data_IF_016232200556
#
_entry.id   IF_016232200556
#
_cell.length_a   1.000
_cell.length_b   1.000
_cell.length_c   1.000
_cell.angle_alpha   90.00
_cell.angle_beta   90.00
_cell.angle_gamma   90.00
#
_symmetry.space_group_name_H-M   'P 1'
#
loop_
_entity.id
_entity.type
_entity.pdbx_description
1 polymer ?
#
# COMPACT_ATOMS: atom_id res chain seq x y z
N UNK A 1 -12.51 123.72 1.66
CA UNK A 1 -11.67 122.74 2.11
C UNK A 1 -12.28 122.83 3.95
N UNK A 2 -13.34 121.31 3.69
CA UNK A 2 -13.76 121.28 4.94
C UNK A 2 -12.89 120.56 5.69
N UNK A 3 -12.72 121.22 7.06
CA UNK A 3 -11.55 120.45 8.23
C UNK A 3 -12.50 119.54 8.54
N UNK A 4 -11.58 117.91 8.05
CA UNK A 4 -12.04 116.54 8.63
C UNK A 4 -11.76 116.63 10.33
N UNK A 5 -12.40 116.97 11.51
CA UNK A 5 -12.65 117.07 12.59
C UNK A 5 -11.29 116.17 13.28
N UNK A 6 -10.74 116.24 14.24
CA UNK A 6 -9.99 115.51 14.62
C UNK A 6 -10.68 114.20 15.71
N UNK A 7 -11.98 114.08 15.36
CA UNK A 7 -12.60 112.74 16.19
C UNK A 7 -13.01 112.17 15.24
N UNK A 8 -13.03 112.47 13.34
CA UNK A 8 -12.58 110.89 12.44
C UNK A 8 -11.81 110.11 12.79
N UNK A 9 -10.48 110.33 13.42
CA UNK A 9 -9.26 109.92 13.19
C UNK A 9 -9.49 109.12 14.57
N UNK A 10 -10.05 109.78 15.62
CA UNK A 10 -10.77 109.23 16.89
C UNK A 10 -11.09 107.79 16.83
N UNK A 11 -12.37 108.22 16.26
CA UNK A 11 -13.08 106.86 15.43
C UNK A 11 -12.12 106.06 14.62
N UNK A 12 -12.05 106.48 13.97
CA UNK A 12 -11.05 105.18 12.96
C UNK A 12 -9.80 104.57 13.55
N UNK A 13 -9.48 104.89 14.32
CA UNK A 13 -8.22 104.41 15.34
C UNK A 13 -9.03 103.32 16.40
N UNK A 14 -10.19 104.33 16.93
CA UNK A 14 -10.69 102.69 17.82
C UNK A 14 -11.59 101.26 17.12
N UNK A 15 -12.11 101.62 15.82
CA UNK A 15 -12.31 100.66 15.05
C UNK A 15 -11.16 99.83 14.76
N UNK A 16 -10.06 100.11 14.53
CA UNK A 16 -9.16 99.30 14.02
C UNK A 16 -8.38 98.52 15.36
N UNK A 17 -7.99 98.91 16.34
CA UNK A 17 -8.34 98.47 18.06
C UNK A 17 -8.95 97.31 18.29
N UNK A 18 -10.35 97.64 18.01
CA UNK A 18 -11.31 96.98 18.00
C UNK A 18 -11.59 95.65 17.17
N UNK A 19 -10.80 96.15 16.00
CA UNK A 19 -10.75 94.95 14.87
C UNK A 19 -10.07 93.94 14.70
N UNK A 20 -8.85 94.76 15.50
CA UNK A 20 -7.31 93.90 15.89
C UNK A 20 -7.20 93.10 17.62
N UNK A 21 -8.18 93.98 18.08
CA UNK A 21 -8.52 92.66 19.31
C UNK A 21 -9.19 91.87 19.05
N UNK A 22 -10.64 91.73 17.89
CA UNK A 22 -10.92 90.76 17.35
C UNK A 22 -10.36 89.41 16.39
N UNK A 23 -9.61 89.99 15.98
CA UNK A 23 -8.42 89.51 15.11
C UNK A 23 -7.88 88.52 15.81
N UNK A 24 -6.91 89.28 16.67
CA UNK A 24 -6.38 88.15 18.03
C UNK A 24 -6.75 87.43 18.89
N UNK A 25 -8.42 87.59 19.25
CA UNK A 25 -9.12 86.94 20.21
C UNK A 25 -9.19 85.65 18.84
N UNK A 26 -8.65 85.73 18.29
CA UNK A 26 -8.63 84.11 17.46
C UNK A 26 -8.93 82.58 18.52
N UNK A 27 -9.77 82.02 17.67
CA UNK A 27 -10.12 81.28 17.92
C UNK A 27 -9.08 80.23 18.62
N UNK A 28 -9.42 80.10 20.02
CA UNK A 28 -9.05 79.04 21.05
C UNK A 28 -9.97 77.92 20.43
N UNK A 29 -9.87 77.07 20.19
CA UNK A 29 -9.79 75.53 19.64
C UNK A 29 -9.67 74.84 20.72
N UNK A 30 -10.64 74.88 21.70
CA UNK A 30 -10.29 73.71 23.05
C UNK A 30 -10.40 72.40 21.79
N UNK A 31 -9.12 71.81 21.89
CA UNK A 31 -8.78 70.54 21.91
C UNK A 31 -9.39 69.46 23.22
N UNK A 32 -10.93 69.22 23.00
CA UNK A 32 -11.47 68.50 23.49
C UNK A 32 -11.23 66.67 23.44
N UNK A 33 -9.87 66.83 24.49
CA UNK A 33 -9.53 65.05 24.50
C UNK A 33 -10.55 64.53 24.67
N UNK A 34 -11.47 63.61 23.78
CA UNK A 34 -12.51 63.01 24.22
C UNK A 34 -11.84 61.34 24.81
N UNK A 35 -11.87 61.61 26.06
CA UNK A 35 -11.06 60.13 26.70
C UNK A 35 -12.25 59.11 26.34
N UNK A 36 -12.17 58.30 25.89
CA UNK A 36 -12.86 56.91 25.75
C UNK A 36 -12.77 56.00 26.80
N UNK A 37 -13.73 56.04 27.59
CA UNK A 37 -13.40 54.66 28.61
C UNK A 37 -14.14 53.78 28.48
N UNK A 38 -13.46 52.69 28.55
CA UNK A 38 -13.98 51.47 28.24
C UNK A 38 -13.63 50.60 29.57
N UNK A 39 -15.01 50.03 29.78
CA UNK A 39 -14.77 49.40 31.36
C UNK A 39 -14.04 48.02 31.29
N UNK A 40 -13.32 47.50 31.96
CA UNK A 40 -12.54 46.37 32.04
C UNK A 40 -13.58 45.37 32.40
N UNK A 41 -13.65 44.50 31.46
CA UNK A 41 -14.29 43.47 31.55
C UNK A 41 -13.46 42.07 31.61
N UNK A 42 -14.00 41.14 32.77
CA UNK A 42 -13.22 40.02 33.12
C UNK A 42 -14.07 39.15 31.54
N UNK A 43 -12.81 38.50 30.90
CA UNK A 43 -13.20 37.65 29.74
C UNK A 43 -12.81 36.28 29.54
N UNK A 44 -12.85 35.53 29.39
CA UNK A 44 -12.29 34.29 28.93
C UNK A 44 -11.48 34.21 27.75
N UNK A 45 -10.26 34.27 27.09
CA UNK A 45 -9.46 33.80 26.18
C UNK A 45 -9.05 32.71 26.10
N UNK A 46 -9.96 32.32 24.94
CA UNK A 46 -9.39 30.92 24.80
C UNK A 46 -8.86 30.92 23.28
N UNK A 47 -7.03 30.29 23.58
CA UNK A 47 -6.27 30.05 22.50
C UNK A 47 -6.47 29.33 21.89
N UNK A 48 -6.90 28.31 20.99
CA UNK A 48 -7.55 27.61 20.26
C UNK A 48 -6.14 27.27 19.00
N UNK A 49 -5.47 26.09 19.47
CA UNK A 49 -4.34 25.49 18.23
C UNK A 49 -5.09 24.56 17.51
N UNK A 50 -5.43 24.91 15.75
CA UNK A 50 -5.74 23.71 15.62
C UNK A 50 -4.28 23.16 14.64
N UNK A 51 -4.39 21.72 14.68
CA UNK A 51 -3.20 21.03 13.78
C UNK A 51 -4.05 20.23 12.65
N UNK A 52 -3.52 19.71 11.79
CA UNK A 52 -4.24 18.94 10.85
C UNK A 52 -2.49 18.44 10.77
N UNK A 53 -3.32 16.81 10.46
CA UNK A 53 -1.95 15.37 10.49
C UNK A 53 -2.78 14.39 9.18
N UNK A 54 -2.57 13.74 8.79
CA UNK A 54 -2.54 12.18 8.03
C UNK A 54 -2.30 11.11 9.09
N UNK A 55 -3.42 10.16 8.88
CA UNK A 55 -2.78 8.87 9.74
C UNK A 55 -2.72 8.37 8.91
N UNK A 56 -1.12 7.42 9.02
CA UNK A 56 -0.72 6.08 8.17
C UNK A 56 -0.73 5.24 8.75
N UNK A 57 -0.82 3.73 8.29
CA UNK A 57 -0.28 2.47 9.03
C UNK A 57 0.81 2.44 9.31
N UNK A 58 1.30 1.55 10.81
CA UNK A 58 2.67 1.71 11.00
C UNK A 58 2.96 0.57 9.83
N UNK A 59 2.49 -0.36 9.62
CA UNK A 59 2.66 -1.39 8.84
C UNK A 59 1.81 -1.59 7.58
N UNK A 60 2.23 -1.36 6.53
CA UNK A 60 1.87 -1.83 5.04
C UNK A 60 2.26 -2.50 4.23
N UNK A 61 1.26 -3.95 3.43
CA UNK A 61 2.10 -5.41 2.94
C UNK A 61 0.94 -5.44 2.03
N UNK A 62 1.51 -5.01 0.63
CA UNK A 62 0.91 -5.54 -0.48
C UNK A 62 0.91 -6.93 -1.01
N UNK A 63 -0.27 -7.70 -1.56
CA UNK A 63 -0.55 -8.96 -1.17
C UNK A 63 -0.56 -9.12 -2.83
N UNK A 64 0.45 -10.00 -3.46
CA UNK A 64 0.01 -10.45 -4.79
C UNK A 64 0.20 -11.58 -5.13
N UNK A 65 0.00 -12.14 -6.37
CA UNK A 65 0.42 -13.63 -6.81
C UNK A 65 1.28 -13.95 -6.67
N UNK A 66 1.37 -15.56 -7.10
CA UNK A 66 2.92 -15.95 -7.18
C UNK A 66 2.83 -16.65 -8.75
N UNK A 67 1.06 -16.71 -9.22
CA UNK A 67 0.84 -17.39 -10.48
C UNK A 67 -0.39 -16.72 -10.83
N UNK A 68 -0.51 -16.78 -12.87
CA UNK A 68 -0.71 -16.29 -13.27
C UNK A 68 -2.18 -16.78 -13.34
N UNK A 69 -3.03 -16.21 -13.37
CA UNK A 69 -4.71 -16.54 -13.60
C UNK A 69 -5.75 -15.93 -13.56
N UNK A 70 -6.89 -16.12 -13.57
CA UNK A 70 -8.38 -15.51 -13.60
C UNK A 70 -8.57 -15.70 -11.79
N UNK A 71 -9.15 -14.71 -11.27
CA UNK A 71 -10.01 -14.66 -10.16
C UNK A 71 -11.54 -14.66 -10.25
N UNK A 72 -11.11 -16.20 -9.66
CA UNK A 72 -12.21 -17.36 -9.19
C UNK A 72 -13.25 -16.50 -8.13
N UNK A 73 -12.70 -16.31 -7.10
CA UNK A 73 -13.59 -15.38 -5.86
C UNK A 73 -12.79 -14.19 -5.08
N UNK A 74 -13.26 -13.54 -4.72
CA UNK A 74 -12.62 -12.12 -3.65
C UNK A 74 -13.64 -12.36 -2.44
N UNK A 75 -13.15 -12.83 -1.40
CA UNK A 75 -13.16 -13.15 -0.12
C UNK A 75 -13.13 -12.03 0.65
N UNK A 76 -12.92 -10.81 0.42
CA UNK A 76 -12.98 -9.70 1.03
C UNK A 76 -13.20 -8.48 0.32
N UNK A 77 -13.47 -7.12 0.69
CA UNK A 77 -13.45 -6.07 0.12
C UNK A 77 -12.84 -4.85 1.06
N UNK A 78 -12.84 -3.65 0.23
CA UNK A 78 -12.47 -2.18 0.84
C UNK A 78 -12.96 -2.37 2.46
N UNK A 79 -12.00 -2.06 3.54
CA UNK A 79 -12.30 -2.01 4.78
C UNK A 79 -12.60 -3.27 5.71
N UNK A 80 -12.27 -4.27 4.95
CA UNK A 80 -12.43 -5.41 5.40
C UNK A 80 -11.43 -5.85 6.51
N UNK A 81 -11.90 -6.33 7.63
CA UNK A 81 -11.09 -7.05 8.51
C UNK A 81 -10.04 -8.54 8.48
N UNK A 82 -9.27 -8.29 7.88
CA UNK A 82 -8.50 -9.90 8.06
C UNK A 82 -7.78 -10.28 8.96
N UNK A 83 -7.61 -11.74 9.08
CA UNK A 83 -6.46 -12.73 9.95
C UNK A 83 -5.53 -13.36 9.15
N UNK A 84 -4.11 -13.24 9.71
CA UNK A 84 -3.20 -13.67 9.28
C UNK A 84 -3.36 -15.21 8.97
N UNK A 85 -3.52 -15.72 7.78
CA UNK A 85 -3.55 -17.19 7.18
C UNK A 85 -4.99 -17.27 6.55
N UNK A 86 -5.62 -15.94 6.79
CA UNK A 86 -7.05 -15.85 6.37
C UNK A 86 -6.90 -15.73 4.97
N UNK A 87 -7.99 -16.63 3.76
CA UNK A 87 -7.72 -16.81 2.47
C UNK A 87 -8.76 -15.04 2.02
N UNK A 88 -7.93 -14.54 1.18
CA UNK A 88 -8.66 -13.11 0.43
C UNK A 88 -9.41 -13.34 -0.58
N UNK A 89 -8.67 -13.95 -1.56
CA UNK A 89 -8.72 -14.63 -2.66
C UNK A 89 -8.30 -15.69 -3.38
N UNK A 90 -8.84 -16.30 -4.31
CA UNK A 90 -9.04 -17.47 -5.01
C UNK A 90 -9.01 -17.10 -6.39
N UNK A 91 -7.68 -17.93 -7.17
CA UNK A 91 -7.76 -17.91 -8.41
C UNK A 91 -8.70 -19.40 -9.13
N UNK A 92 -8.73 -19.11 -10.27
CA UNK A 92 -9.04 -20.55 -11.16
C UNK A 92 -8.21 -21.82 -11.36
N UNK A 93 -8.68 -22.72 -10.32
CA UNK A 93 -7.57 -23.92 -10.12
C UNK A 93 -7.13 -24.67 -11.32
N UNK A 94 -8.61 -24.87 -12.73
CA UNK A 94 -8.63 -25.75 -13.38
C UNK A 94 -7.37 -26.22 -13.54
N UNK A 95 -6.69 -25.27 -14.18
CA UNK A 95 -5.61 -25.76 -15.26
C UNK A 95 -4.47 -26.42 -14.45
N UNK A 96 -4.29 -25.78 -12.96
CA UNK A 96 -3.51 -25.84 -12.05
C UNK A 96 -3.47 -27.37 -11.72
N UNK A 97 -4.73 -27.91 -11.13
CA UNK A 97 -5.15 -29.03 -11.05
C UNK A 97 -4.54 -30.07 -12.06
N UNK A 98 -5.12 -29.26 -13.66
CA UNK A 98 -5.19 -30.72 -14.71
C UNK A 98 -3.21 -30.53 -14.88
N UNK A 99 -1.95 -29.44 -14.29
CA UNK A 99 -1.24 -29.83 -14.61
C UNK A 99 -0.80 -30.66 -13.23
N UNK A 100 -0.77 -30.49 -12.35
CA UNK A 100 -0.97 -31.69 -11.05
C UNK A 100 -0.95 -33.19 -11.76
N UNK A 101 -2.24 -33.40 -12.17
CA UNK A 101 -2.86 -34.47 -12.72
C UNK A 101 -1.91 -35.16 -13.59
N UNK A 102 -1.79 -34.33 -14.33
CA UNK A 102 -0.60 -34.86 -15.52
C UNK A 102 0.94 -34.91 -14.97
N UNK A 103 1.58 -34.39 -14.07
CA UNK A 103 2.84 -34.37 -13.44
C UNK A 103 2.85 -35.70 -12.53
N UNK A 104 1.69 -36.16 -11.89
CA UNK A 104 1.10 -37.45 -11.14
C UNK A 104 1.36 -38.70 -11.85
N UNK A 105 0.69 -38.64 -13.31
CA UNK A 105 0.71 -39.33 -13.81
C UNK A 105 1.80 -40.02 -14.83
N UNK A 106 2.62 -39.00 -14.99
CA UNK A 106 4.26 -39.27 -15.03
C UNK A 106 5.06 -39.99 -13.94
N UNK A 107 4.82 -39.27 -12.96
CA UNK A 107 5.00 -39.98 -11.75
C UNK A 107 4.83 -41.35 -11.52
N UNK A 108 3.79 -41.79 -11.43
CA UNK A 108 3.13 -42.71 -11.79
C UNK A 108 3.93 -43.91 -12.54
N UNK A 109 4.21 -43.00 -14.10
CA UNK A 109 4.34 -43.90 -15.18
C UNK A 109 6.32 -44.27 -14.46
N UNK A 110 6.84 -43.65 -14.07
CA UNK A 110 8.05 -43.42 -13.94
C UNK A 110 8.59 -44.81 -12.76
N UNK A 111 7.69 -44.25 -12.05
CA UNK A 111 7.25 -45.40 -11.05
C UNK A 111 7.92 -46.91 -11.42
N UNK A 112 6.14 -47.17 -12.26
CA UNK A 112 6.18 -48.09 -13.12
C UNK A 112 7.74 -48.87 -13.50
N UNK A 113 8.19 -47.64 -14.21
CA UNK A 113 8.94 -48.25 -15.04
C UNK A 113 10.81 -48.54 -14.25
N UNK A 114 10.94 -47.79 -13.03
CA UNK A 114 11.71 -48.13 -11.80
C UNK A 114 11.59 -49.60 -11.71
N UNK A 115 10.39 -49.95 -10.75
CA UNK A 115 10.06 -51.35 -10.57
C UNK A 115 10.35 -52.09 -11.62
N UNK A 116 9.98 -51.80 -12.96
CA UNK A 116 10.73 -53.13 -14.07
C UNK A 116 11.98 -53.24 -14.11
N UNK A 117 12.60 -51.98 -13.59
CA UNK A 117 14.50 -52.38 -13.92
C UNK A 117 14.78 -52.61 -12.80
N UNK A 118 14.21 -52.01 -11.25
CA UNK A 118 15.13 -52.54 -10.10
C UNK A 118 14.54 -54.35 -10.43
N UNK A 119 13.52 -54.85 -10.50
CA UNK A 119 13.58 -56.57 -10.98
C UNK A 119 14.41 -57.34 -11.98
N UNK A 120 14.62 -56.63 -12.83
CA UNK A 120 15.75 -56.61 -14.46
C UNK A 120 17.01 -56.52 -13.17
N UNK A 121 17.77 -55.12 -12.50
CA UNK A 121 19.02 -55.32 -11.80
C UNK A 121 18.94 -56.46 -10.60
N UNK A 122 18.05 -56.86 -10.01
CA UNK A 122 18.05 -57.96 -9.07
C UNK A 122 18.41 -59.23 -9.81
N UNK A 123 17.65 -59.88 -10.98
CA UNK A 123 17.85 -60.60 -12.14
C UNK A 123 19.34 -60.69 -12.31
N UNK A 124 19.60 -59.79 -12.68
CA UNK A 124 21.05 -59.97 -13.54
C UNK A 124 22.59 -59.38 -12.73
N UNK A 125 21.95 -59.04 -11.43
CA UNK A 125 23.01 -59.29 -10.08
C UNK A 125 23.05 -60.77 -9.65
N UNK A 126 21.94 -61.54 -9.61
CA UNK A 126 21.91 -62.74 -9.66
C UNK A 126 22.39 -63.79 -10.91
N UNK A 127 22.65 -63.52 -11.28
CA UNK A 127 23.29 -64.43 -12.97
C UNK A 127 24.69 -64.08 -12.92
N UNK A 128 24.97 -63.08 -12.58
CA UNK A 128 26.51 -62.21 -12.18
C UNK A 128 26.91 -63.04 -11.00
N UNK A 129 26.63 -62.79 -9.84
CA UNK A 129 27.02 -63.63 -9.27
C UNK A 129 27.15 -64.85 -9.06
N UNK A 130 26.69 -65.95 -10.16
CA UNK A 130 27.02 -67.23 -10.58
C UNK A 130 27.68 -67.78 -12.01
N UNK A 131 28.07 -66.12 -12.45
CA UNK A 131 29.20 -66.08 -13.53
C UNK A 131 28.43 -66.60 -15.03
N UNK A 132 26.94 -66.32 -15.11
CA UNK A 132 26.37 -66.31 -16.33
C UNK A 132 25.92 -65.61 -17.14
N UNK A 133 26.42 -64.31 -16.84
CA UNK A 133 26.34 -63.23 -17.83
C UNK A 133 27.72 -62.70 -17.88
N UNK A 134 28.16 -61.51 -18.41
CA UNK A 134 28.74 -60.47 -18.26
C UNK A 134 29.19 -59.61 -17.33
N UNK A 135 30.21 -58.84 -17.00
CA UNK A 135 29.62 -57.51 -16.29
C UNK A 135 29.48 -56.47 -16.85
N UNK A 136 29.51 -56.64 -18.50
CA UNK A 136 29.19 -55.33 -19.27
C UNK A 136 27.72 -55.22 -18.96
N UNK A 137 26.53 -56.67 -19.08
CA UNK A 137 25.29 -56.67 -19.30
C UNK A 137 24.81 -56.30 -17.93
N UNK A 138 25.55 -56.59 -16.64
CA UNK A 138 25.16 -56.33 -15.50
C UNK A 138 25.40 -54.78 -15.41
N UNK A 139 26.18 -54.16 -15.63
CA UNK A 139 26.40 -52.95 -15.68
C UNK A 139 25.03 -52.06 -16.03
N UNK A 140 25.12 -52.49 -17.75
CA UNK A 140 24.04 -51.88 -18.19
C UNK A 140 22.76 -52.13 -17.30
N UNK A 141 22.36 -53.34 -16.79
CA UNK A 141 21.12 -53.45 -16.10
C UNK A 141 21.12 -52.20 -14.57
N UNK A 142 22.75 -52.18 -14.62
CA UNK A 142 22.69 -51.12 -13.24
C UNK A 142 22.52 -49.81 -13.55
N UNK A 143 22.79 -49.24 -14.58
CA UNK A 143 22.76 -48.28 -15.21
C UNK A 143 21.27 -47.77 -15.76
N UNK A 144 20.61 -49.11 -15.77
CA UNK A 144 19.38 -48.52 -16.31
C UNK A 144 18.43 -48.08 -15.02
N UNK A 145 18.79 -49.46 -14.19
CA UNK A 145 18.50 -48.70 -12.71
C UNK A 145 18.84 -47.24 -12.47
N UNK A 146 19.55 -46.90 -12.36
CA UNK A 146 20.11 -46.02 -11.79
C UNK A 146 19.57 -44.71 -12.28
N UNK A 147 19.20 -44.62 -13.82
CA UNK A 147 18.13 -43.87 -14.95
C UNK A 147 17.35 -44.00 -14.57
N UNK A 148 16.01 -44.73 -14.46
CA UNK A 148 14.96 -44.93 -13.87
C UNK A 148 14.85 -44.53 -12.14
N UNK A 149 15.84 -44.74 -11.64
CA UNK A 149 15.73 -43.90 -10.23
C UNK A 149 15.63 -42.32 -10.35
N UNK A 150 16.78 -41.81 -10.86
CA UNK A 150 16.88 -40.52 -11.49
C UNK A 150 15.45 -39.68 -11.88
N UNK A 151 14.95 -40.49 -13.08
CA UNK A 151 13.53 -40.03 -13.62
C UNK A 151 12.67 -40.33 -12.69
N UNK A 152 12.07 -41.22 -11.37
CA UNK A 152 11.43 -40.77 -10.72
C UNK A 152 11.49 -39.98 -9.90
N UNK A 153 12.73 -39.69 -9.18
CA UNK A 153 13.32 -38.33 -8.46
C UNK A 153 12.77 -37.16 -9.58
N UNK A 154 13.18 -36.53 -10.69
CA UNK A 154 12.36 -35.79 -11.12
C UNK A 154 11.33 -35.51 -11.55
N UNK A 155 10.46 -36.51 -11.16
CA UNK A 155 9.10 -36.53 -11.90
C UNK A 155 8.46 -36.20 -10.21
N UNK A 156 8.64 -36.14 -9.17
CA UNK A 156 8.39 -36.55 -7.60
C UNK A 156 8.47 -35.06 -8.06
N UNK A 157 9.84 -34.27 -8.08
CA UNK A 157 9.97 -32.76 -8.09
C UNK A 157 8.91 -31.83 -8.67
N UNK A 158 8.43 -32.33 -10.21
CA UNK A 158 7.73 -31.74 -10.96
C UNK A 158 6.00 -32.12 -10.55
N UNK A 159 5.88 -33.02 -9.84
CA UNK A 159 4.78 -32.91 -8.71
C UNK A 159 4.80 -32.10 -7.53
N UNK A 160 5.82 -32.35 -7.13
CA UNK A 160 5.75 -30.89 -5.89
C UNK A 160 5.51 -29.37 -6.53
N UNK A 161 6.20 -28.90 -7.52
CA UNK A 161 6.47 -27.72 -8.15
C UNK A 161 5.16 -27.71 -8.52
N UNK A 162 4.09 -28.70 -9.17
CA UNK A 162 2.58 -28.51 -9.31
C UNK A 162 1.76 -28.14 -8.37
N UNK A 163 2.09 -29.21 -7.30
CA UNK A 163 1.07 -28.81 -5.98
C UNK A 163 1.74 -27.53 -4.96
N UNK A 164 2.60 -27.35 -5.20
CA UNK A 164 3.04 -25.69 -4.81
C UNK A 164 2.66 -24.55 -5.77
N UNK A 165 2.20 -24.65 -6.74
CA UNK A 165 1.86 -23.51 -7.59
C UNK A 165 -0.27 -23.78 -7.68
N UNK A 166 -0.42 -24.62 -7.15
CA UNK A 166 -1.60 -24.66 -6.79
C UNK A 166 -1.80 -24.16 -5.14
N UNK A 167 -1.27 -24.28 -4.70
CA UNK A 167 -1.07 -23.87 -3.36
C UNK A 167 -1.27 -22.03 -3.62
N UNK A 168 -0.52 -21.77 -4.09
CA UNK A 168 -0.20 -20.34 -4.52
C UNK A 168 -1.78 -19.81 -5.76
N UNK A 169 -2.63 -20.45 -5.89
CA UNK A 169 -3.99 -19.85 -6.38
C UNK A 169 -4.91 -19.77 -5.30
N UNK A 170 -4.18 -20.01 -4.15
CA UNK A 170 -5.25 -19.71 -2.78
C UNK A 170 -4.44 -18.25 -2.58
N UNK A 171 -4.75 -17.27 -2.40
CA UNK A 171 -4.40 -16.14 -1.76
C UNK A 171 -4.10 -15.79 -0.25
N UNK A 172 -3.70 -16.03 0.67
CA UNK A 172 -3.80 -15.39 1.63
C UNK A 172 -3.00 -14.31 2.41
N UNK A 173 -3.89 -13.76 3.88
CA UNK A 173 -3.44 -12.62 4.73
C UNK A 173 -1.88 -13.03 5.03
N UNK A 174 -0.67 -12.35 4.73
CA UNK A 174 0.37 -12.51 5.93
C UNK A 174 0.19 -12.02 6.99
N UNK A 175 -0.87 -10.73 7.63
CA UNK A 175 -0.73 -10.48 8.64
C UNK A 175 -1.91 -9.97 9.03
N UNK A 176 -2.13 -9.47 10.52
CA UNK A 176 -3.45 -9.11 10.79
C UNK A 176 -3.78 -7.75 10.60
N UNK A 177 -4.73 -7.32 9.90
CA UNK A 177 -4.93 -6.20 9.75
C UNK A 177 -6.59 -5.40 8.64
N UNK A 178 -6.38 -4.69 8.37
CA UNK A 178 -7.54 -4.06 7.61
C UNK A 178 -6.98 -4.19 6.32
N UNK A 179 -8.04 -4.37 5.02
CA UNK A 179 -7.82 -4.35 4.32
C UNK A 179 -7.91 -2.53 3.22
N UNK A 180 -7.14 -1.91 2.95
CA UNK A 180 -6.94 -0.31 2.69
C UNK A 180 -7.39 -0.26 1.21
N UNK A 181 -6.76 -1.02 0.20
CA UNK A 181 -7.25 -1.01 -1.08
C UNK A 181 -7.39 -2.54 -1.79
N UNK A 182 -8.02 -2.57 -2.94
CA UNK A 182 -8.59 -3.58 -3.31
C UNK A 182 -8.16 -2.77 -5.04
N UNK A 183 -7.28 -3.73 -5.82
CA UNK A 183 -6.88 -3.03 -7.01
C UNK A 183 -7.22 -4.42 -8.05
N UNK A 184 -8.58 -5.04 -7.58
CA UNK A 184 -8.60 -6.45 -8.61
C UNK A 184 -9.89 -6.81 -8.59
N UNK A 185 -10.75 -7.30 -9.50
CA UNK A 185 -12.05 -7.77 -9.26
C UNK A 185 -12.35 -9.60 -9.12
N UNK A 186 -13.52 -9.80 -9.46
CA UNK A 186 -13.69 -11.14 -9.67
C UNK A 186 -14.06 -11.21 -11.04
N UNK A 187 -13.41 -12.13 -12.37
CA UNK A 187 -13.15 -12.49 -12.93
C UNK A 187 -12.28 -11.90 -14.07
N UNK A 188 -11.17 -10.92 -12.94
CA UNK A 188 -10.23 -9.93 -13.67
C UNK A 188 -8.77 -10.98 -13.90
N UNK A 189 -8.29 -11.13 -14.70
CA UNK A 189 -6.94 -11.95 -15.13
C UNK A 189 -5.43 -11.23 -14.30
N UNK A 190 -5.08 -11.70 -13.59
CA UNK A 190 -4.36 -11.18 -12.97
C UNK A 190 -2.43 -11.97 -13.30
N UNK A 191 -1.27 -11.32 -13.37
CA UNK A 191 -0.01 -12.01 -13.99
C UNK A 191 0.30 -12.13 -12.47
N UNK A 192 1.64 -13.24 -12.38
CA UNK A 192 2.50 -13.59 -11.26
C UNK A 192 3.57 -11.93 -11.49
N UNK A 193 3.93 -11.69 -9.98
CA UNK A 193 4.62 -10.36 -9.56
C UNK A 193 5.76 -10.92 -8.88
#
# INVERSE_FOLDING_TARGET
MKKISKIWYVAGALIIVALATWLLSGNKKDLQIQFSKEKAQKTNIQNSVTATGTIEPVTSVTVGTQVSGIVSRLFVDYNSVVKKGQVIAELDKTNLISELNTAKANLSSAQSSLKYETENYKRYKTLFDKGLVSADEYENARLSYDKALQTVNTSKESVQKAQTNLGYATITSPIDGVVLSKAVEEGQTVAAS
#
